data_IF_248515202456
#
_entry.id   IF_248515202456
#
_cell.length_a   1.000
_cell.length_b   1.000
_cell.length_c   1.000
_cell.angle_alpha   90.00
_cell.angle_beta   90.00
_cell.angle_gamma   90.00
#
_symmetry.space_group_name_H-M   'P 1'
#
loop_
_entity.id
_entity.type
_entity.pdbx_description
1 polymer ?
#
# COMPACT_ATOMS: atom_id res chain seq x y z
N UNK A 1 1.74 10.10 -3.37
CA UNK A 1 2.45 8.81 -3.19
C UNK A 1 2.57 8.39 -1.88
N UNK A 2 3.32 6.95 -1.19
CA UNK A 2 3.32 6.58 -0.24
C UNK A 2 3.42 7.47 0.93
N UNK A 3 4.70 7.94 0.37
CA UNK A 3 5.49 8.99 1.64
C UNK A 3 4.45 10.21 2.25
N UNK A 4 4.11 10.82 1.43
CA UNK A 4 3.17 11.61 2.06
C UNK A 4 1.61 10.85 2.66
N UNK A 5 0.64 9.98 2.10
CA UNK A 5 0.20 9.29 3.16
C UNK A 5 1.19 9.04 4.76
N UNK A 6 2.06 8.82 4.49
CA UNK A 6 2.98 8.42 5.67
C UNK A 6 2.58 9.77 6.57
N UNK A 7 3.08 10.78 6.02
CA UNK A 7 3.05 12.01 6.85
C UNK A 7 1.92 12.57 7.01
N UNK A 8 0.98 12.64 6.49
CA UNK A 8 -0.24 12.77 6.49
C UNK A 8 -0.46 12.16 8.00
N UNK A 9 -0.95 10.72 8.12
CA UNK A 9 -1.09 9.99 9.19
C UNK A 9 -0.49 10.25 10.60
N UNK A 10 0.61 10.03 10.29
CA UNK A 10 1.55 10.57 11.74
C UNK A 10 1.54 11.99 11.96
N UNK A 11 1.24 12.59 10.91
CA UNK A 11 0.74 14.15 11.84
C UNK A 11 -0.77 14.38 12.17
N UNK A 12 -1.95 13.49 11.73
CA UNK A 12 -3.37 13.54 12.18
C UNK A 12 -2.99 12.35 13.71
N UNK A 13 -2.06 11.69 14.26
CA UNK A 13 -1.47 11.13 14.69
C UNK A 13 -0.75 12.20 16.03
N UNK A 14 -0.66 13.72 15.94
CA UNK A 14 0.00 14.25 16.25
C UNK A 14 2.09 14.18 16.35
N UNK A 15 2.52 13.80 15.46
CA UNK A 15 3.69 13.26 15.52
C UNK A 15 4.56 13.63 14.05
N UNK A 16 5.65 13.76 13.93
CA UNK A 16 6.36 13.73 12.68
C UNK A 16 6.97 12.76 12.37
N UNK A 17 7.28 12.10 11.17
CA UNK A 17 7.80 10.79 11.66
C UNK A 17 9.40 11.33 11.13
N UNK A 18 10.16 10.47 11.98
CA UNK A 18 11.89 10.42 11.44
C UNK A 18 12.12 9.38 10.44
N UNK A 19 12.31 9.75 9.54
CA UNK A 19 12.33 8.45 8.11
C UNK A 19 14.01 9.01 8.15
N UNK A 20 14.49 7.42 8.48
CA UNK A 20 16.05 7.29 8.05
C UNK A 20 16.19 6.17 6.84
N UNK A 21 15.13 5.65 6.75
CA UNK A 21 15.32 5.19 5.32
C UNK A 21 13.92 5.18 4.26
N UNK A 22 14.20 5.42 2.97
CA UNK A 22 13.28 5.29 1.55
C UNK A 22 13.50 4.47 0.72
N UNK A 23 12.52 3.82 0.08
CA UNK A 23 12.84 3.05 -1.30
C UNK A 23 11.26 2.58 -1.98
N UNK A 24 11.55 2.39 -2.93
CA UNK A 24 10.52 1.84 -3.84
C UNK A 24 10.03 0.61 -3.41
N UNK A 25 11.05 -0.29 -3.35
CA UNK A 25 10.70 -1.58 -2.88
C UNK A 25 10.66 -2.16 -1.61
N UNK A 26 9.24 -3.11 -1.86
CA UNK A 26 8.52 -3.99 -0.56
C UNK A 26 9.53 -4.57 -0.29
N UNK A 27 10.55 -5.30 -0.67
CA UNK A 27 11.54 -6.63 -0.11
C UNK A 27 13.08 -5.68 0.28
N UNK A 28 13.38 -4.45 0.01
CA UNK A 28 14.33 -3.87 0.58
C UNK A 28 13.71 -3.22 2.27
N UNK A 29 12.35 -3.15 2.33
CA UNK A 29 11.73 -2.27 3.45
C UNK A 29 12.14 -3.26 4.45
N UNK A 30 10.98 -4.70 4.03
CA UNK A 30 10.98 -5.97 4.87
C UNK A 30 12.65 -6.33 5.62
N UNK A 31 13.45 -6.07 4.43
CA UNK A 31 14.80 -6.97 4.95
C UNK A 31 15.07 -5.66 5.88
N UNK A 32 15.25 -4.54 5.60
CA UNK A 32 15.71 -3.09 6.96
C UNK A 32 14.72 -3.31 8.04
N UNK A 33 13.52 -3.04 8.39
CA UNK A 33 12.56 -3.80 9.28
C UNK A 33 13.17 -4.81 10.06
N UNK A 34 13.42 -6.56 9.32
CA UNK A 34 14.03 -7.56 9.35
C UNK A 34 15.26 -7.04 10.23
N UNK A 35 16.11 -6.75 9.88
CA UNK A 35 17.75 -6.15 10.41
C UNK A 35 17.38 -5.58 11.92
N UNK A 36 16.09 -5.00 12.63
CA UNK A 36 15.97 -4.49 13.95
C UNK A 36 15.98 -2.94 13.58
N UNK A 37 16.36 -2.45 12.92
CA UNK A 37 16.58 -0.87 12.48
C UNK A 37 15.39 -0.16 13.04
N UNK A 38 14.31 -0.07 12.76
CA UNK A 38 13.14 0.60 12.76
C UNK A 38 12.00 -0.08 12.09
N UNK A 39 10.64 0.54 12.31
CA UNK A 39 9.56 -0.24 11.63
C UNK A 39 8.76 0.53 10.05
N UNK A 40 8.18 0.48 9.12
CA UNK A 40 7.74 0.59 8.31
C UNK A 40 6.10 0.57 8.51
N UNK A 41 6.05 1.90 7.65
CA UNK A 41 4.32 1.81 6.92
C UNK A 41 4.17 1.55 5.88
N UNK A 42 3.68 0.14 5.25
CA UNK A 42 2.85 0.16 4.01
C UNK A 42 1.50 -0.36 3.79
N UNK A 43 1.03 -0.49 2.58
CA UNK A 43 -0.52 -1.11 2.06
C UNK A 43 -0.15 -2.39 2.41
N UNK A 44 -0.93 -2.95 3.29
CA UNK A 44 -1.40 -4.19 3.40
C UNK A 44 -1.68 -4.77 2.27
N UNK A 45 -2.47 -4.38 1.15
CA UNK A 45 -2.89 -5.02 0.37
C UNK A 45 -2.01 -5.19 -1.01
N UNK A 46 -1.43 -3.88 -1.22
CA UNK A 46 -0.86 -4.28 -2.34
C UNK A 46 0.73 -4.54 -2.85
N UNK A 47 1.79 -4.30 -0.89
CA UNK A 47 2.69 -5.18 -0.83
C UNK A 47 2.26 -5.91 0.68
N UNK A 48 1.85 -7.21 0.23
CA UNK A 48 1.78 -8.20 1.42
C UNK A 48 3.24 -8.57 1.89
N UNK A 49 3.42 -8.79 2.97
CA UNK A 49 4.28 -9.64 3.78
C UNK A 49 4.53 -10.44 2.66
N UNK A 50 6.18 -10.83 2.62
CA UNK A 50 6.47 -11.88 2.21
C UNK A 50 6.10 -12.97 2.98
N UNK A 51 4.95 -14.52 3.54
CA UNK A 51 4.74 -15.24 4.44
C UNK A 51 5.93 -15.76 4.64
N UNK A 52 6.94 -16.06 4.43
CA UNK A 52 8.31 -16.82 4.46
C UNK A 52 9.22 -16.13 5.66
N UNK A 53 8.65 -14.70 5.85
CA UNK A 53 9.62 -14.02 6.68
C UNK A 53 9.03 -14.16 7.99
N UNK A 54 9.50 -15.12 8.76
CA UNK A 54 9.28 -15.15 10.76
C UNK A 54 9.12 -13.83 10.83
N UNK A 55 10.25 -13.36 10.81
CA UNK A 55 10.97 -11.82 11.67
C UNK A 55 9.95 -10.49 12.04
N UNK A 56 9.24 -10.63 10.21
CA UNK A 56 8.17 -9.18 9.95
C UNK A 56 7.20 -9.59 10.74
N UNK A 57 6.95 -8.86 11.55
CA UNK A 57 5.16 -8.37 11.96
C UNK A 57 4.53 -7.78 11.11
N UNK A 58 3.21 -7.99 10.67
CA UNK A 58 2.08 -6.40 10.57
C UNK A 58 0.85 -6.35 11.89
N UNK A 59 1.59 -4.89 12.19
CA UNK A 59 0.79 -4.40 13.03
C UNK A 59 -0.45 -3.64 12.59
N UNK A 60 -1.51 -4.31 13.27
CA UNK A 60 -2.93 -3.26 12.91
C UNK A 60 -2.67 -1.62 13.80
N UNK A 61 -3.23 -0.52 12.94
CA UNK A 61 -3.52 0.68 13.21
C UNK A 61 -4.89 0.76 13.83
N UNK A 62 -5.20 0.87 15.04
CA UNK A 62 -6.19 1.39 15.45
C UNK A 62 -6.70 2.68 15.26
N UNK A 63 -6.35 4.04 15.58
CA UNK A 63 -6.21 5.34 15.09
C UNK A 63 -5.40 6.03 14.84
N UNK A 64 -5.16 6.47 13.68
CA UNK A 64 -6.38 7.41 13.30
C UNK A 64 -6.29 6.14 11.91
N UNK A 65 -7.75 5.76 11.69
CA UNK A 65 -7.83 5.02 10.52
C UNK A 65 -7.77 5.01 9.01
N UNK A 66 -6.06 4.30 9.26
CA UNK A 66 -5.42 4.77 7.92
C UNK A 66 -6.12 3.79 7.06
N UNK A 67 -6.36 4.76 6.24
CA UNK A 67 -7.27 4.01 4.69
C UNK A 67 -6.71 5.06 3.03
N UNK A 68 -6.74 4.44 2.19
CA UNK A 68 -6.24 4.70 0.54
C UNK A 68 -7.31 4.21 0.17
N UNK A 69 -7.80 4.63 -1.28
CA UNK A 69 -8.17 4.26 -2.53
C UNK A 69 -7.24 3.81 -3.62
N UNK A 70 -7.32 2.94 -4.46
CA UNK A 70 -7.01 2.54 -5.63
C UNK A 70 -8.07 3.02 -6.44
N UNK A 71 -7.96 4.02 -7.28
CA UNK A 71 -8.02 4.61 -8.46
C UNK A 71 -8.25 4.09 -9.56
N UNK A 72 -9.28 3.76 -10.39
CA UNK A 72 -8.64 3.27 -11.99
C UNK A 72 -9.53 5.04 -13.23
N UNK A 73 -8.58 5.30 -13.55
CA UNK A 73 -9.08 6.91 -14.26
C UNK A 73 -9.25 6.52 -15.64
N UNK A 74 -9.83 6.68 -16.71
CA UNK A 74 -9.49 7.08 -18.28
C UNK A 74 -10.03 8.60 -18.25
N UNK A 75 -9.21 8.90 -19.60
CA UNK A 75 -9.06 9.85 -19.89
C UNK A 75 -11.20 10.38 -20.85
N UNK A 76 -11.96 9.67 -20.70
CA UNK A 76 -13.52 9.79 -20.89
C UNK A 76 -13.73 8.19 -21.65
N UNK A 77 -15.33 7.83 -21.61
CA UNK A 77 -15.52 6.60 -22.07
C UNK A 77 -15.69 6.20 -23.21
N UNK A 78 -15.97 7.85 -23.91
CA UNK A 78 -15.91 7.71 -25.58
C UNK A 78 -14.79 7.22 -26.08
N UNK A 79 -13.66 6.89 -25.19
CA UNK A 79 -12.01 6.93 -25.93
C UNK A 79 -11.57 5.41 -26.16
N UNK A 80 -12.36 4.74 -24.99
CA UNK A 80 -11.84 3.17 -24.89
C UNK A 80 -11.67 2.47 -25.98
N UNK A 81 -10.92 1.67 -26.38
CA UNK A 81 -10.50 0.76 -27.30
C UNK A 81 -11.10 -0.58 -26.59
N UNK A 82 -11.63 -1.49 -27.38
CA UNK A 82 -12.77 -2.76 -27.13
C UNK A 82 -11.51 -3.28 -25.46
N UNK A 83 -9.75 -3.55 -25.84
CA UNK A 83 -8.94 -4.23 -25.05
C UNK A 83 -8.92 -3.44 -23.83
N UNK A 84 -9.16 -1.58 -23.70
CA UNK A 84 -8.78 -1.04 -22.62
C UNK A 84 -10.05 -1.77 -21.77
N UNK A 85 -11.43 -0.96 -22.32
CA UNK A 85 -12.43 -1.77 -21.45
C UNK A 85 -12.37 -3.45 -20.80
N UNK A 86 -12.05 -4.16 -21.52
CA UNK A 86 -11.49 -5.49 -21.11
C UNK A 86 -10.78 -5.62 -20.11
N UNK A 87 -9.57 -4.64 -19.66
CA UNK A 87 -8.78 -4.79 -18.89
C UNK A 87 -8.96 -3.70 -18.05
N UNK A 88 -9.65 -3.15 -17.49
CA UNK A 88 -10.49 -1.98 -17.07
C UNK A 88 -11.53 -2.92 -16.04
N UNK A 89 -12.24 -3.73 -16.61
CA UNK A 89 -13.04 -4.52 -16.02
C UNK A 89 -12.15 -5.86 -15.13
N UNK A 90 -11.32 -6.24 -15.77
CA UNK A 90 -10.15 -7.33 -15.30
C UNK A 90 -9.41 -6.68 -14.23
N UNK A 91 -8.91 -5.36 -14.13
CA UNK A 91 -8.48 -4.79 -12.94
C UNK A 91 -9.42 -4.45 -11.57
N UNK A 92 -11.09 -4.05 -11.76
CA UNK A 92 -11.77 -4.20 -10.92
C UNK A 92 -11.84 -5.23 -10.51
N UNK A 93 -12.16 -6.75 -11.29
CA UNK A 93 -12.75 -7.76 -10.92
C UNK A 93 -11.13 -8.35 -9.66
N UNK A 94 -10.05 -7.83 -10.38
CA UNK A 94 -8.73 -8.07 -9.75
C UNK A 94 -8.93 -7.60 -8.46
N UNK A 95 -8.83 -6.20 -8.25
CA UNK A 95 -8.38 -5.70 -6.73
C UNK A 95 -10.11 -5.57 -6.21
N UNK A 96 -11.22 -6.15 -6.70
CA UNK A 96 -12.27 -6.66 -5.34
C UNK A 96 -11.99 -8.14 -4.99
N UNK A 97 -11.34 -8.90 -5.63
CA UNK A 97 -11.12 -10.12 -5.23
C UNK A 97 -9.89 -10.09 -3.86
N UNK A 98 -8.85 -9.15 -4.60
CA UNK A 98 -7.84 -8.72 -3.56
C UNK A 98 -8.18 -8.72 -2.41
N UNK A 99 -9.02 -7.37 -1.87
CA UNK A 99 -9.79 -7.08 -0.93
C UNK A 99 -10.33 -8.10 0.08
N UNK A 100 -11.06 -9.10 -0.67
CA UNK A 100 -11.79 -10.14 -0.18
C UNK A 100 -11.20 -10.96 0.51
N UNK A 101 -9.93 -11.28 0.39
CA UNK A 101 -8.73 -12.08 0.89
C UNK A 101 -8.01 -11.42 2.24
N UNK A 102 -7.80 -10.27 2.12
CA UNK A 102 -7.30 -9.25 3.01
C UNK A 102 -8.17 -9.59 4.68
#
# INVERSE_FOLDING_TARGET
GLRQITDFFCHQAGFEPKVIFETDSSSAVTRYVNSGHGIAFIPQLTWPKDDSDENVHLLSISEPKCRRFIILSSAGAQHLSRYEVLFSEFLQKYFCELESKS
#
